data_IF_416054426049
#
_entry.id   IF_416054426049
#
_cell.length_a   1.000
_cell.length_b   1.000
_cell.length_c   1.000
_cell.angle_alpha   90.00
_cell.angle_beta   90.00
_cell.angle_gamma   90.00
#
_symmetry.space_group_name_H-M   'P 1'
#
loop_
_entity.id
_entity.type
_entity.pdbx_description
1 polymer ?
#
# COMPACT_ATOMS: atom_id res chain seq x y z
N UNK A 1 -13.68 -3.58 36.30
CA UNK A 1 -12.56 -3.38 35.20
C UNK A 1 -12.41 -4.35 34.20
N UNK A 2 -12.97 -4.85 33.21
CA UNK A 2 -13.74 -5.45 32.50
C UNK A 2 -13.22 -5.38 30.86
N UNK A 3 -11.98 -5.80 31.31
CA UNK A 3 -10.83 -6.98 29.77
C UNK A 3 -11.52 -7.15 28.47
N UNK A 4 -12.54 -5.93 27.65
CA UNK A 4 -13.23 -6.08 26.31
C UNK A 4 -11.65 -6.59 25.14
N UNK A 5 -11.33 -7.86 25.85
CA UNK A 5 -10.41 -8.41 25.39
C UNK A 5 -11.24 -8.68 23.55
N UNK A 6 -10.97 -7.85 22.27
CA UNK A 6 -11.47 -8.03 21.24
C UNK A 6 -11.40 -9.46 20.56
N UNK A 7 -12.01 -9.75 20.89
CA UNK A 7 -12.17 -11.44 20.16
C UNK A 7 -12.23 -11.21 18.71
N UNK A 8 -11.22 -11.80 18.04
CA UNK A 8 -11.36 -12.22 16.37
C UNK A 8 -10.46 -11.23 15.20
N UNK A 9 -9.41 -10.27 16.15
CA UNK A 9 -8.89 -9.58 15.30
C UNK A 9 -9.71 -8.38 14.33
N UNK A 10 -10.38 -7.51 14.71
CA UNK A 10 -11.45 -6.95 14.36
C UNK A 10 -10.83 -5.79 13.13
N UNK A 11 -11.02 -5.53 11.65
CA UNK A 11 -10.41 -4.75 10.66
C UNK A 11 -11.54 -4.12 10.25
N UNK A 12 -11.69 -2.53 10.27
CA UNK A 12 -12.28 -1.92 9.81
C UNK A 12 -11.91 -1.32 8.19
N UNK A 13 -12.38 -1.53 7.13
CA UNK A 13 -12.19 -0.96 5.96
C UNK A 13 -12.71 -0.15 5.56
N UNK A 14 -12.02 0.96 4.85
CA UNK A 14 -12.80 2.16 3.92
C UNK A 14 -12.26 2.18 2.83
N UNK A 15 -12.73 1.77 1.62
CA UNK A 15 -11.74 2.11 0.24
C UNK A 15 -12.56 2.67 -0.32
N UNK A 16 -12.01 3.57 -1.94
CA UNK A 16 -13.11 4.19 -2.68
C UNK A 16 -12.18 4.61 -3.78
N UNK A 17 -12.77 4.95 -5.34
CA UNK A 17 -11.73 5.43 -5.58
C UNK A 17 -10.97 7.04 -5.07
N UNK A 18 -9.81 7.89 -5.92
CA UNK A 18 -9.82 9.21 -5.41
C UNK A 18 -10.89 10.14 -5.91
N UNK A 19 -10.83 11.24 -4.60
CA UNK A 19 -11.75 11.90 -4.98
C UNK A 19 -13.01 12.12 -4.38
N UNK A 20 -13.00 10.91 -4.29
CA UNK A 20 -14.89 9.58 -3.40
C UNK A 20 -14.63 10.25 -2.24
N UNK A 21 -13.97 10.80 -1.27
CA UNK A 21 -14.20 11.55 0.11
C UNK A 21 -13.73 10.45 1.06
N UNK A 22 -13.65 9.38 0.17
CA UNK A 22 -13.13 8.05 1.48
C UNK A 22 -12.27 8.55 2.83
N UNK A 23 -11.59 9.74 2.62
CA UNK A 23 -10.70 10.12 3.76
C UNK A 23 -11.33 10.83 4.82
N UNK A 24 -12.41 11.96 4.48
CA UNK A 24 -12.99 12.62 5.31
C UNK A 24 -14.03 11.36 6.02
N UNK A 25 -14.58 10.44 5.31
CA UNK A 25 -15.62 9.41 5.87
C UNK A 25 -14.84 8.72 7.11
N UNK A 26 -13.58 8.28 6.52
CA UNK A 26 -12.59 7.50 7.31
C UNK A 26 -12.50 8.03 8.66
N UNK A 27 -12.19 9.43 8.80
CA UNK A 27 -11.70 10.41 9.80
C UNK A 27 -13.11 10.53 10.68
N UNK A 28 -14.08 10.71 9.79
CA UNK A 28 -15.60 10.83 11.07
C UNK A 28 -15.85 9.49 11.37
N UNK A 29 -15.22 8.40 10.62
CA UNK A 29 -15.45 6.83 11.44
C UNK A 29 -14.66 7.00 12.60
N UNK A 30 -13.44 7.19 12.27
CA UNK A 30 -12.87 7.16 13.43
C UNK A 30 -12.64 7.86 14.63
N UNK A 31 -13.18 8.49 14.46
CA UNK A 31 -13.76 9.98 15.74
C UNK A 31 -14.69 9.52 16.55
N UNK A 32 -15.64 8.92 15.96
CA UNK A 32 -16.82 8.31 16.28
C UNK A 32 -16.76 6.72 17.48
N UNK A 33 -15.89 5.92 16.80
CA UNK A 33 -15.29 4.57 17.27
C UNK A 33 -14.06 4.91 18.42
N UNK A 34 -13.00 6.15 18.13
CA UNK A 34 -12.00 6.56 19.12
C UNK A 34 -11.09 5.36 18.54
N UNK A 35 -11.52 5.28 17.06
CA UNK A 35 -9.99 4.92 16.48
C UNK A 35 -9.34 5.60 15.65
N UNK A 36 -7.96 4.91 15.29
CA UNK A 36 -6.98 5.48 14.34
C UNK A 36 -7.15 4.40 12.90
N UNK A 37 -6.31 5.49 12.63
CA UNK A 37 -6.29 5.09 10.78
C UNK A 37 -5.16 4.46 10.45
N UNK A 38 -5.18 3.47 9.52
CA UNK A 38 -4.00 3.09 8.46
C UNK A 38 -4.07 2.91 7.42
N UNK A 39 -3.39 4.41 7.11
CA UNK A 39 -3.37 4.59 4.97
C UNK A 39 -3.02 2.82 4.55
N UNK A 40 -3.76 3.23 3.58
CA UNK A 40 -3.50 1.80 2.44
C UNK A 40 -3.25 2.56 0.94
N UNK A 41 -2.57 3.92 1.26
CA UNK A 41 -2.07 4.80 -0.35
C UNK A 41 -0.52 4.46 -0.40
N UNK A 42 -0.52 3.99 -1.47
CA UNK A 42 1.40 3.71 -1.86
C UNK A 42 2.21 4.57 -1.81
N UNK A 43 1.23 5.87 -2.07
CA UNK A 43 2.10 7.25 -2.31
C UNK A 43 2.46 8.23 -1.16
N UNK A 44 1.18 7.97 -0.91
CA UNK A 44 1.15 9.30 0.67
C UNK A 44 2.23 8.46 1.78
N UNK A 45 3.02 7.44 1.35
CA UNK A 45 3.81 7.10 2.98
C UNK A 45 5.04 7.62 2.11
N UNK A 46 5.50 8.96 0.98
CA UNK A 46 6.20 9.44 1.02
C UNK A 46 6.48 10.88 2.13
N UNK A 47 7.34 11.28 2.91
CA UNK A 47 7.68 12.85 2.82
C UNK A 47 7.90 13.88 2.09
N UNK A 48 7.37 15.02 2.10
CA UNK A 48 7.64 16.35 1.27
C UNK A 48 7.00 15.91 -0.53
N UNK A 49 5.86 14.75 -0.33
CA UNK A 49 5.46 14.53 -1.62
C UNK A 49 3.69 14.20 -1.09
N UNK A 50 3.18 15.96 -0.80
CA UNK A 50 2.41 16.08 0.04
C UNK A 50 0.74 16.31 -1.28
N UNK A 51 1.07 17.39 -1.82
CA UNK A 51 0.09 18.01 -2.74
C UNK A 51 0.12 16.77 -4.19
N UNK A 52 0.94 16.07 -4.80
CA UNK A 52 1.16 15.43 -5.97
C UNK A 52 0.47 14.41 -5.42
N UNK A 53 0.68 13.78 -4.20
CA UNK A 53 0.22 12.69 -3.72
C UNK A 53 -0.79 12.40 -3.55
N UNK A 54 -1.51 13.83 -2.76
CA UNK A 54 -3.26 13.80 -2.07
C UNK A 54 -2.91 13.77 -0.77
N UNK A 55 -2.32 14.07 0.14
CA UNK A 55 -2.43 14.36 1.08
C UNK A 55 -3.19 15.48 1.60
N UNK A 56 -4.38 15.53 1.31
CA UNK A 56 -5.19 16.26 2.19
C UNK A 56 -5.39 16.18 3.21
N UNK A 57 -4.56 16.76 4.22
CA UNK A 57 -4.45 16.67 5.77
C UNK A 57 -5.75 17.05 6.44
N UNK A 58 -6.32 18.08 6.07
CA UNK A 58 -7.62 18.54 6.30
C UNK A 58 -8.60 17.84 6.13
N UNK A 59 -8.64 16.70 5.34
CA UNK A 59 -9.49 15.59 5.65
C UNK A 59 -9.63 14.81 7.00
N UNK A 60 -8.18 14.33 7.65
CA UNK A 60 -7.88 14.05 9.09
C UNK A 60 -8.52 14.85 10.28
N UNK A 61 -8.87 16.03 9.94
CA UNK A 61 -9.44 16.92 11.15
C UNK A 61 -10.71 17.20 10.77
N UNK A 62 -11.12 16.46 12.23
CA UNK A 62 -13.14 16.21 12.64
C UNK A 62 -13.17 17.40 13.95
N UNK A 63 -14.13 18.80 13.77
CA UNK A 63 -14.01 19.46 15.18
C UNK A 63 -13.17 19.79 15.81
N UNK A 64 -12.22 20.23 15.15
CA UNK A 64 -10.77 20.89 15.42
C UNK A 64 -9.73 19.67 16.21
N UNK A 65 -10.14 18.27 15.84
CA UNK A 65 -9.13 16.98 16.14
C UNK A 65 -8.43 16.63 15.33
N UNK A 66 -7.32 16.49 15.10
CA UNK A 66 -6.23 15.76 14.55
C UNK A 66 -6.43 13.99 14.76
N UNK A 67 -7.03 13.56 13.66
CA UNK A 67 -7.27 12.09 13.88
C UNK A 67 -6.32 11.35 13.40
N UNK A 68 -5.92 10.17 14.73
CA UNK A 68 -4.38 9.51 14.15
C UNK A 68 -4.01 9.12 13.04
N UNK A 69 -3.20 9.08 12.31
CA UNK A 69 -3.29 8.54 10.68
C UNK A 69 -1.77 8.05 10.71
N UNK A 70 -1.73 6.40 10.57
CA UNK A 70 -0.39 5.34 10.47
C UNK A 70 -0.19 5.61 9.10
N UNK A 71 1.58 5.17 8.64
CA UNK A 71 1.94 4.90 7.18
C UNK A 71 2.18 5.58 6.45
N UNK A 72 1.52 7.34 6.58
CA UNK A 72 1.77 8.95 5.96
C UNK A 72 3.48 9.06 6.79
N UNK A 73 4.04 9.77 5.49
CA UNK A 73 5.35 10.23 5.45
C UNK A 73 6.27 9.39 6.24
N UNK A 74 6.47 8.18 5.94
CA UNK A 74 7.49 7.40 6.38
C UNK A 74 8.48 6.68 5.86
N UNK A 75 8.91 7.25 4.55
CA UNK A 75 10.25 7.03 3.72
C UNK A 75 10.03 8.05 3.09
N UNK A 76 11.47 8.04 2.52
CA UNK A 76 11.90 9.48 1.68
C UNK A 76 11.82 9.05 0.45
N UNK A 77 11.43 10.26 -0.32
CA UNK A 77 11.37 10.49 -1.56
C UNK A 77 12.55 9.66 -2.32
N UNK A 78 12.57 8.34 -3.55
CA UNK A 78 13.47 7.76 -3.87
C UNK A 78 13.67 6.48 -3.18
N UNK A 79 13.24 5.86 -1.83
CA UNK A 79 13.12 5.07 -1.61
C UNK A 79 12.12 4.25 -2.26
N UNK A 80 12.70 2.53 -1.76
CA UNK A 80 12.19 1.79 -2.43
C UNK A 80 10.83 1.60 -1.59
N UNK A 81 9.47 1.39 -1.68
CA UNK A 81 8.30 0.75 -0.62
C UNK A 81 7.53 -0.56 -1.58
N UNK A 82 7.62 -1.02 -0.99
CA UNK A 82 7.45 -2.90 -1.36
C UNK A 82 5.98 -3.00 -0.56
N UNK A 83 5.38 -4.10 -1.61
CA UNK A 83 4.19 -4.46 -0.72
C UNK A 83 4.46 -5.34 0.61
N UNK A 84 5.74 -5.95 0.71
CA UNK A 84 6.32 -6.31 2.18
C UNK A 84 6.28 -5.73 2.72
N UNK A 85 7.13 -4.64 2.88
CA UNK A 85 7.19 -3.11 3.43
C UNK A 85 5.89 -2.73 4.24
N UNK A 86 4.99 -2.89 3.13
CA UNK A 86 3.96 -2.30 3.52
C UNK A 86 3.09 -3.38 4.38
N UNK A 87 2.79 -4.68 4.24
CA UNK A 87 2.89 -5.66 5.22
C UNK A 87 3.59 -5.59 6.69
N UNK A 88 4.37 -5.50 6.73
CA UNK A 88 5.24 -5.22 8.29
C UNK A 88 5.18 -3.79 8.67
N UNK A 89 5.35 -2.89 7.66
CA UNK A 89 4.44 -1.63 8.49
C UNK A 89 3.03 -1.74 8.91
N UNK A 90 2.63 -2.26 8.40
CA UNK A 90 0.83 -2.47 8.70
C UNK A 90 0.34 -3.45 9.76
N UNK A 91 1.64 -4.57 10.21
CA UNK A 91 1.17 -5.11 11.28
C UNK A 91 1.47 -4.39 12.52
N UNK A 92 2.53 -3.89 12.28
CA UNK A 92 2.89 -3.03 13.37
C UNK A 92 1.74 -2.01 14.04
N UNK A 93 1.72 -0.99 13.06
CA UNK A 93 0.54 0.05 13.16
C UNK A 93 -0.88 -0.95 14.00
N UNK A 94 -1.12 -2.09 13.67
CA UNK A 94 -2.12 -2.48 13.51
C UNK A 94 -2.14 -3.27 14.78
N UNK A 95 -1.08 -3.27 15.41
CA UNK A 95 -0.77 -4.30 16.90
C UNK A 95 -0.73 -2.82 17.96
N UNK A 96 0.29 -1.92 17.49
CA UNK A 96 -0.04 -0.90 18.48
C UNK A 96 -1.53 -0.42 18.50
N UNK A 97 -2.72 -0.04 17.54
CA UNK A 97 -3.57 0.35 17.62
C UNK A 97 -4.41 -1.13 18.50
N UNK A 98 -4.22 -1.75 18.02
CA UNK A 98 -5.11 -2.96 18.87
C UNK A 98 -4.82 -3.37 20.28
N UNK A 99 -3.18 -2.81 20.86
CA UNK A 99 -3.14 -2.97 22.04
C UNK A 99 -3.40 -1.90 23.12
N UNK A 100 -4.21 -0.92 22.26
CA UNK A 100 -4.78 0.13 23.01
C UNK A 100 -6.38 -0.30 23.31
N UNK A 101 -7.05 -1.62 22.43
CA UNK A 101 -8.21 -1.71 22.86
C UNK A 101 -9.17 -1.38 22.13
N UNK A 102 -8.33 -0.63 20.92
CA UNK A 102 -9.28 -0.07 19.93
C UNK A 102 -9.56 -0.90 18.42
N UNK A 103 -10.47 -0.56 17.38
CA UNK A 103 -10.44 -1.39 16.42
C UNK A 103 -9.95 -0.63 15.48
N UNK A 104 -8.97 -1.13 14.57
CA UNK A 104 -7.69 -0.09 13.81
C UNK A 104 -9.06 0.11 11.98
N UNK A 105 -8.79 0.88 11.64
CA UNK A 105 -9.52 1.67 10.72
C UNK A 105 -8.77 1.95 9.67
N UNK A 106 -8.65 1.09 8.27
CA UNK A 106 -8.07 0.46 7.03
C UNK A 106 -8.52 1.65 6.03
N UNK A 107 -7.54 2.98 5.35
CA UNK A 107 -8.51 3.80 4.45
C UNK A 107 -7.18 4.39 3.62
N UNK A 108 -7.87 3.83 2.41
CA UNK A 108 -6.94 3.64 1.09
C UNK A 108 -7.50 3.45 -0.47
N UNK A 109 -7.15 3.59 -1.47
CA UNK A 109 -7.26 3.88 -2.38
C UNK A 109 -6.34 2.44 -3.16
N UNK A 110 -5.32 2.08 -2.75
CA UNK A 110 -4.07 0.93 -3.35
C UNK A 110 -4.93 -0.52 -3.02
N UNK A 111 -5.46 -0.92 -3.95
CA UNK A 111 -6.40 -2.21 -4.25
C UNK A 111 -5.64 -3.33 -3.77
N UNK A 112 -4.15 -3.38 -3.97
CA UNK A 112 -3.44 -3.98 -3.76
C UNK A 112 -2.77 -4.37 -2.70
N UNK A 113 -2.80 -3.10 -1.66
CA UNK A 113 -2.29 -3.01 -0.73
C UNK A 113 -3.46 -3.36 0.56
N UNK A 114 -4.84 -3.45 0.35
CA UNK A 114 -5.98 -3.26 0.62
C UNK A 114 -6.00 -5.13 0.72
N UNK A 115 -6.32 -5.79 -0.35
CA UNK A 115 -6.30 -7.53 -0.74
C UNK A 115 -5.64 -7.74 -0.59
N UNK A 116 -4.21 -7.73 -0.03
CA UNK A 116 -2.94 -8.02 0.45
C UNK A 116 -2.76 -8.56 2.03
N UNK A 117 -3.71 -7.71 3.31
CA UNK A 117 -4.31 -7.21 3.98
C UNK A 117 -5.16 -8.53 4.83
N UNK A 118 -6.06 -8.29 3.38
CA UNK A 118 -7.95 -8.64 3.73
C UNK A 118 -7.63 -10.40 3.50
N UNK A 119 -7.10 -10.61 2.33
CA UNK A 119 -6.62 -12.36 2.14
C UNK A 119 -5.33 -12.70 2.70
N UNK A 120 -4.86 -12.13 3.55
CA UNK A 120 -3.61 -12.81 4.09
C UNK A 120 -2.66 -12.93 3.14
N UNK A 121 -1.93 -12.49 2.45
CA UNK A 121 -0.98 -12.78 1.11
C UNK A 121 0.11 -13.25 1.89
N UNK A 122 0.70 -14.70 1.56
CA UNK A 122 1.83 -15.18 1.93
C UNK A 122 3.47 -14.60 1.30
N UNK A 123 3.70 -13.23 1.79
CA UNK A 123 4.90 -12.85 1.23
C UNK A 123 5.73 -12.94 2.13
N UNK A 124 6.87 -13.58 1.99
CA UNK A 124 8.04 -13.94 2.22
C UNK A 124 9.14 -12.84 1.95
N UNK A 125 10.04 -12.25 2.73
CA UNK A 125 11.50 -11.81 2.58
C UNK A 125 12.02 -12.29 2.13
N UNK A 126 12.09 -12.96 0.78
CA UNK A 126 12.81 -13.33 -0.39
C UNK A 126 14.48 -13.13 -0.70
N UNK A 127 15.33 -13.20 -0.28
CA UNK A 127 16.96 -12.49 -0.14
C UNK A 127 17.24 -12.84 -1.60
N UNK A 128 17.67 -11.74 -2.48
CA UNK A 128 18.57 -12.21 -3.90
C UNK A 128 19.55 -13.01 -3.58
N UNK A 129 19.75 -14.26 -4.89
CA UNK A 129 20.72 -15.31 -4.55
C UNK A 129 21.33 -14.87 -6.12
N UNK A 130 22.44 -14.27 -5.77
CA UNK A 130 22.98 -13.70 -6.87
C UNK A 130 23.91 -15.15 -8.30
N UNK A 131 23.85 -16.07 -6.88
CA UNK A 131 24.27 -17.75 -7.83
C UNK A 131 23.59 -18.12 -8.80
N UNK A 132 21.98 -18.20 -8.52
CA UNK A 132 21.40 -18.63 -9.36
C UNK A 132 20.82 -17.78 -10.16
N UNK A 133 20.86 -16.19 -9.97
CA UNK A 133 20.65 -14.86 -10.94
C UNK A 133 21.93 -15.18 -11.90
N UNK A 134 22.84 -15.35 -11.74
CA UNK A 134 24.02 -16.09 -12.70
C UNK A 134 23.97 -16.80 -13.84
N UNK A 135 22.83 -17.84 -13.29
CA UNK A 135 22.75 -19.17 -13.98
C UNK A 135 21.51 -19.19 -15.14
N UNK A 136 20.30 -18.43 -14.20
CA UNK A 136 19.19 -17.96 -15.36
C UNK A 136 19.41 -17.29 -16.27
N UNK A 137 20.50 -16.14 -16.16
CA UNK A 137 20.93 -15.43 -17.13
C UNK A 137 21.23 -15.64 -18.40
N UNK A 138 21.54 -17.33 -18.06
CA UNK A 138 22.15 -17.62 -19.76
C UNK A 138 20.75 -18.19 -19.97
N UNK A 139 19.41 -18.51 -19.37
CA UNK A 139 18.52 -19.43 -20.03
C UNK A 139 17.74 -18.34 -20.84
N UNK A 140 16.95 -18.90 -22.01
CA UNK A 140 16.67 -18.06 -22.27
C UNK A 140 15.15 -17.63 -21.71
N UNK A 141 14.04 -16.75 -22.17
CA UNK A 141 13.16 -16.16 -21.51
C UNK A 141 11.96 -17.24 -21.42
N UNK A 142 12.14 -18.26 -22.65
CA UNK A 142 10.98 -19.05 -22.49
C UNK A 142 11.70 -20.63 -21.60
N UNK A 143 12.47 -20.82 -21.28
CA UNK A 143 12.78 -21.90 -21.13
C UNK A 143 12.73 -21.80 -19.05
N UNK A 144 13.21 -20.56 -18.56
CA UNK A 144 12.75 -19.23 -17.22
C UNK A 144 11.23 -19.58 -17.22
N UNK A 145 10.49 -19.33 -18.43
CA UNK A 145 8.68 -19.41 -18.09
C UNK A 145 8.14 -20.23 -18.00
N UNK A 146 8.79 -21.57 -18.20
CA UNK A 146 8.69 -23.09 -18.45
C UNK A 146 8.67 -23.28 -17.16
N UNK A 147 10.31 -23.22 -16.84
CA UNK A 147 10.90 -23.63 -15.15
C UNK A 147 9.85 -22.88 -14.24
N UNK A 148 9.16 -21.89 -14.19
CA UNK A 148 7.99 -21.27 -13.08
C UNK A 148 7.31 -21.74 -13.65
N UNK A 149 6.53 -22.46 -14.77
CA UNK A 149 5.04 -22.75 -14.48
C UNK A 149 5.10 -24.49 -13.88
N UNK A 150 6.32 -24.95 -14.05
CA UNK A 150 6.35 -26.36 -13.18
C UNK A 150 6.53 -25.88 -11.69
N UNK A 151 6.55 -24.90 -11.09
CA UNK A 151 6.83 -24.48 -9.47
C UNK A 151 5.53 -24.17 -8.93
N UNK A 152 4.94 -22.78 -9.81
CA UNK A 152 3.60 -22.62 -8.95
C UNK A 152 2.78 -21.93 -10.80
N UNK A 153 1.32 -22.20 -10.38
CA UNK A 153 0.48 -21.91 -11.53
C UNK A 153 0.42 -20.56 -11.96
N UNK A 154 0.78 -19.86 -13.11
CA UNK A 154 1.11 -18.54 -13.63
C UNK A 154 -0.32 -18.37 -13.94
N UNK A 155 -0.94 -16.79 -12.39
CA UNK A 155 -2.22 -16.72 -12.57
C UNK A 155 -2.06 -15.44 -13.16
N UNK A 156 -1.15 -14.47 -13.41
CA UNK A 156 -0.90 -13.88 -14.67
C UNK A 156 0.18 -14.22 -15.77
N UNK A 157 0.04 -12.87 -16.56
CA UNK A 157 1.55 -12.94 -17.38
C UNK A 157 2.77 -12.03 -16.73
N UNK A 158 2.04 -10.63 -15.67
CA UNK A 158 2.72 -9.97 -15.23
C UNK A 158 3.86 -10.24 -14.79
N UNK A 159 4.35 -11.05 -14.49
CA UNK A 159 5.85 -12.35 -14.11
C UNK A 159 6.36 -12.44 -15.13
N UNK A 160 5.83 -12.54 -16.26
CA UNK A 160 6.38 -12.87 -17.94
C UNK A 160 6.90 -11.78 -18.09
N UNK A 161 6.22 -10.83 -18.04
CA UNK A 161 6.67 -9.41 -18.75
C UNK A 161 8.02 -9.02 -19.12
N UNK A 162 8.82 -9.14 -18.28
CA UNK A 162 10.24 -8.85 -18.21
C UNK A 162 11.42 -9.72 -17.86
N UNK A 163 12.39 -9.67 -18.20
CA UNK A 163 13.08 -10.59 -17.49
C UNK A 163 13.62 -10.43 -16.25
N UNK A 164 13.53 -9.64 -15.60
CA UNK A 164 13.84 -9.19 -14.54
C UNK A 164 12.88 -9.76 -13.18
N UNK A 165 11.37 -9.42 -13.81
CA UNK A 165 10.26 -10.28 -13.17
C UNK A 165 10.20 -11.58 -13.36
N UNK A 166 11.05 -12.35 -14.17
CA UNK A 166 10.63 -13.67 -14.65
C UNK A 166 11.72 -14.12 -13.26
N UNK A 167 12.83 -13.96 -13.62
CA UNK A 167 14.02 -14.35 -12.84
C UNK A 167 13.03 -14.19 -10.95
N UNK A 168 12.96 -12.89 -10.94
CA UNK A 168 12.56 -12.53 -9.37
C UNK A 168 11.33 -13.28 -9.38
N UNK A 169 10.48 -13.85 -9.95
CA UNK A 169 9.25 -14.86 -9.51
C UNK A 169 9.68 -16.41 -9.43
N UNK A 170 10.45 -16.44 -10.24
CA UNK A 170 11.48 -18.07 -10.30
C UNK A 170 11.91 -18.21 -8.49
N UNK A 171 12.77 -17.02 -8.33
CA UNK A 171 13.60 -16.89 -7.29
C UNK A 171 12.54 -16.79 -5.99
N UNK A 172 12.02 -16.21 -6.28
CA UNK A 172 10.57 -16.19 -4.89
C UNK A 172 9.56 -17.93 -4.74
N UNK A 173 9.47 -18.25 -6.14
CA UNK A 173 9.10 -19.32 -6.14
C UNK A 173 9.93 -20.68 -5.50
N UNK A 174 11.00 -20.58 -5.74
CA UNK A 174 11.84 -21.86 -5.28
C UNK A 174 12.55 -21.43 -3.96
N UNK A 175 12.09 -20.26 -3.41
CA UNK A 175 12.53 -19.99 -1.99
C UNK A 175 11.60 -20.26 -1.29
N UNK A 176 10.40 -20.29 -2.13
CA UNK A 176 9.02 -20.48 -0.86
C UNK A 176 8.75 -22.09 -1.05
N UNK A 177 9.16 -23.17 -2.32
CA UNK A 177 9.13 -24.33 -2.03
C UNK A 177 10.31 -24.78 -1.27
N UNK A 178 11.42 -24.52 -1.19
CA UNK A 178 12.05 -24.73 -0.08
C UNK A 178 11.94 -24.52 1.45
N UNK A 179 10.60 -23.44 1.92
CA UNK A 179 10.98 -22.87 2.88
C UNK A 179 9.08 -22.76 3.00
N UNK A 180 8.11 -24.33 3.28
CA UNK A 180 6.98 -24.42 3.07
C UNK A 180 6.22 -23.83 4.47
N UNK A 181 6.78 -24.12 5.11
CA UNK A 181 6.64 -23.80 7.08
C UNK A 181 6.83 -22.57 7.38
N UNK A 182 7.34 -21.33 6.45
CA UNK A 182 7.55 -20.27 7.19
C UNK A 182 5.98 -19.83 6.79
N UNK A 183 5.89 -18.97 8.25
CA UNK A 183 3.91 -18.13 8.27
C UNK A 183 4.13 -17.11 7.49
N UNK A 184 3.12 -16.77 6.81
CA UNK A 184 2.62 -15.02 6.34
C UNK A 184 2.94 -14.42 7.79
N UNK A 185 2.87 -13.16 7.06
CA UNK A 185 3.50 -12.01 8.36
C UNK A 185 2.24 -11.79 9.23
N UNK A 186 0.71 -11.74 8.54
CA UNK A 186 -0.20 -11.23 9.43
C UNK A 186 -1.41 -12.30 9.59
N UNK A 187 -2.09 -12.14 11.10
CA UNK A 187 -2.84 -12.91 11.32
C UNK A 187 -4.41 -13.12 10.48
N UNK A 188 -5.23 -14.12 11.22
CA UNK A 188 -6.50 -13.69 9.65
C UNK A 188 -7.14 -12.47 10.85
N UNK A 189 -8.28 -11.60 10.15
CA UNK A 189 -8.90 -10.50 10.77
C UNK A 189 -10.21 -10.96 10.25
N UNK A 190 -11.03 -10.30 11.01
CA UNK A 190 -12.31 -10.28 10.88
C UNK A 190 -12.72 -8.74 10.11
N UNK A 191 -13.17 -9.21 9.29
CA UNK A 191 -12.95 -8.18 8.26
C UNK A 191 -13.99 -7.34 7.66
N UNK A 192 -14.59 -5.53 8.56
CA UNK A 192 -15.87 -5.39 7.34
C UNK A 192 -15.32 -4.37 6.33
N UNK A 193 -15.21 -4.56 5.13
CA UNK A 193 -15.62 -3.31 4.05
C UNK A 193 -16.49 -2.94 3.29
N UNK A 194 -16.18 -1.39 3.78
CA UNK A 194 -17.17 -0.45 3.17
C UNK A 194 -16.63 0.00 2.12
N UNK A 195 -17.58 0.38 0.70
CA UNK A 195 -16.51 1.13 -0.21
C UNK A 195 -17.48 2.19 -0.40
N UNK A 196 -16.84 3.74 -1.26
CA UNK A 196 -17.62 4.52 -1.06
C UNK A 196 -17.45 4.76 -2.77
N UNK A 197 -18.66 4.62 -3.40
CA UNK A 197 -18.68 5.14 -4.53
C UNK A 197 -19.75 6.35 -5.36
N UNK A 198 -19.32 6.96 -5.90
CA UNK A 198 -19.94 7.89 -7.00
C UNK A 198 -20.27 7.62 -7.85
N UNK A 199 -21.42 8.62 -8.63
CA UNK A 199 -21.58 8.57 -10.29
C UNK A 199 -20.45 8.51 -10.84
N UNK A 200 -20.00 7.99 -11.71
CA UNK A 200 -18.35 8.58 -12.97
C UNK A 200 -18.37 9.88 -13.12
N UNK A 201 -19.41 10.64 -13.25
CA UNK A 201 -19.32 12.42 -13.75
C UNK A 201 -19.06 12.99 -12.69
N UNK A 202 -19.45 12.64 -11.76
CA UNK A 202 -18.98 13.12 -10.48
C UNK A 202 -17.85 13.30 -9.91
N UNK A 203 -17.42 11.94 -9.96
CA UNK A 203 -16.04 11.66 -9.76
C UNK A 203 -15.21 12.42 -10.41
N UNK A 204 -15.17 12.33 -11.94
CA UNK A 204 -14.42 12.98 -12.97
C UNK A 204 -14.70 14.51 -12.46
N UNK A 205 -15.40 15.21 -12.45
CA UNK A 205 -15.43 16.47 -11.99
C UNK A 205 -14.78 16.64 -10.78
N UNK A 206 -14.58 15.92 -9.70
CA UNK A 206 -14.04 16.31 -8.16
C UNK A 206 -12.85 15.72 -8.32
N UNK A 207 -12.02 15.29 -9.45
CA UNK A 207 -10.43 14.78 -9.62
C UNK A 207 -10.19 15.93 -10.19
N UNK A 208 -10.75 16.48 -11.44
CA UNK A 208 -10.45 17.82 -12.20
C UNK A 208 -10.65 19.12 -11.24
N UNK A 209 -11.46 19.61 -10.16
CA UNK A 209 -11.42 20.16 -9.35
C UNK A 209 -9.88 20.16 -8.02
N UNK A 210 -9.95 19.21 -7.71
CA UNK A 210 -8.87 18.96 -6.74
C UNK A 210 -7.47 19.01 -7.30
N UNK A 211 -7.34 18.52 -8.28
CA UNK A 211 -5.91 18.69 -9.08
C UNK A 211 -5.93 20.44 -9.45
N UNK A 212 -6.91 20.99 -10.03
CA UNK A 212 -6.69 22.56 -10.30
C UNK A 212 -6.29 22.87 -8.84
N UNK A 213 -6.90 22.44 -7.92
CA UNK A 213 -7.06 23.19 -6.76
C UNK A 213 -5.23 23.09 -6.58
N UNK A 214 -4.59 21.80 -6.38
CA UNK A 214 -3.40 21.61 -6.12
C UNK A 214 -1.75 22.26 -6.73
N UNK A 215 -2.32 22.35 -8.17
CA UNK A 215 -1.77 23.12 -9.12
C UNK A 215 -1.69 24.45 -8.41
N UNK A 216 -2.93 25.19 -8.44
CA UNK A 216 -2.48 26.84 -7.45
C UNK A 216 -1.90 26.79 -6.45
N UNK A 217 -2.10 25.40 -5.12
CA UNK A 217 -1.59 25.68 -3.70
C UNK A 217 0.15 25.10 -4.27
N UNK A 218 0.45 24.75 -4.87
CA UNK A 218 1.97 25.03 -5.18
C UNK A 218 2.35 23.25 -6.07
N UNK A 219 1.67 22.95 -6.81
CA UNK A 219 2.10 20.87 -6.52
C UNK A 219 3.53 21.30 -7.59
N UNK A 220 3.47 22.10 -8.65
CA UNK A 220 4.21 22.32 -9.35
C UNK A 220 5.70 22.64 -9.15
N UNK A 221 5.64 23.16 -8.01
CA UNK A 221 6.91 23.88 -7.41
C UNK A 221 7.23 22.77 -6.12
N UNK A 222 6.45 22.08 -5.42
CA UNK A 222 6.65 21.02 -4.63
C UNK A 222 7.27 19.82 -5.63
N UNK A 223 7.32 19.44 -7.11
CA UNK A 223 8.00 18.90 -8.12
C UNK A 223 9.22 19.18 -8.05
N UNK A 224 9.82 20.38 -8.86
CA UNK A 224 10.07 21.33 -8.62
C UNK A 224 11.93 21.14 -8.03
N UNK A 225 11.07 21.31 -6.37
CA UNK A 225 11.99 21.36 -5.25
C UNK A 225 12.26 19.94 -5.28
N UNK A 226 11.50 18.56 -5.45
CA UNK A 226 12.07 17.69 -4.97
C UNK A 226 13.02 17.12 -6.29
N UNK A 227 13.07 18.05 -7.19
CA UNK A 227 14.35 17.37 -9.27
C UNK A 227 15.49 18.30 -8.01
N UNK A 228 15.36 19.71 -7.73
CA UNK A 228 16.36 20.22 -7.09
C UNK A 228 17.00 19.70 -6.35
N UNK A 229 16.12 18.67 -5.14
CA UNK A 229 16.82 17.77 -4.14
C UNK A 229 17.62 16.79 -4.39
N UNK A 230 17.57 16.20 -5.78
CA UNK A 230 18.35 14.98 -6.22
C UNK A 230 17.20 14.04 -6.75
N UNK A 231 16.03 13.85 -6.46
CA UNK A 231 15.36 13.08 -6.65
C UNK A 231 14.97 12.54 -8.34
N UNK A 232 15.47 11.87 -8.85
CA UNK A 232 15.37 11.27 -10.18
C UNK A 232 13.91 11.53 -10.95
N UNK A 233 13.94 12.12 -11.94
CA UNK A 233 12.25 12.37 -12.86
C UNK A 233 11.88 10.84 -13.21
N UNK A 234 12.67 9.68 -12.86
CA UNK A 234 12.22 8.56 -13.41
C UNK A 234 11.59 7.88 -12.04
N UNK A 235 12.07 8.43 -11.10
CA UNK A 235 11.46 7.85 -9.59
C UNK A 235 10.34 8.79 -9.65
N UNK A 236 9.80 9.89 -10.01
CA UNK A 236 8.69 10.97 -9.92
C UNK A 236 7.61 10.18 -10.84
N UNK A 237 8.18 9.80 -11.87
CA UNK A 237 7.20 9.25 -12.96
C UNK A 237 6.44 8.00 -12.50
N UNK A 238 7.26 7.43 -11.93
CA UNK A 238 7.57 5.64 -11.19
C UNK A 238 6.05 6.14 -10.15
N UNK A 239 6.21 7.61 -9.49
CA UNK A 239 4.82 7.82 -8.56
C UNK A 239 3.45 8.40 -9.04
N UNK A 240 4.31 8.63 -10.60
CA UNK A 240 2.59 9.22 -11.44
C UNK A 240 2.50 10.58 -10.30
N UNK A 241 3.63 11.44 -10.81
CA UNK A 241 3.42 12.85 -10.34
C UNK A 241 4.51 13.49 -11.96
#
# INVERSE_FOLDING_TARGET
MSDHCIKNNPLLVILGPTASGKTRLAALVAQRLGSEIISADSRQVYRRMNLGTGKDYDDYVIDNKQIPVHLIDIREPGEKYTLFDYQKDFLHAWSEIASKGVIPLVCGGTGLYIEAVIRNYRLLNVPVNTELRKEWEQKSDQELAEMLATITPLHNKTDIETRKRLIRALEIAVYQQKHPDLPGLLPNFDTLVMGVKYERTTERRRITERLERRMKEGMIEEVEQLLREGISPDDLMYYRL
#
